data_IF_958420545924
#
_entry.id   IF_958420545924
#
_cell.length_a   1.000
_cell.length_b   1.000
_cell.length_c   1.000
_cell.angle_alpha   90.00
_cell.angle_beta   90.00
_cell.angle_gamma   90.00
#
_symmetry.space_group_name_H-M   'P 1'
#
loop_
_entity.id
_entity.type
_entity.pdbx_description
1 polymer ?
#
# COMPACT_ATOMS: atom_id res chain seq x y z
N UNK A 1 16.02 -16.76 8.12
CA UNK A 1 14.92 -15.43 7.57
C UNK A 1 15.07 -15.72 6.09
N UNK A 2 14.10 -15.99 5.11
CA UNK A 2 14.13 -16.38 4.17
C UNK A 2 14.63 -15.21 2.93
N UNK A 3 15.66 -15.21 2.03
CA UNK A 3 16.23 -14.06 1.09
C UNK A 3 15.67 -14.47 0.21
N UNK A 4 14.92 -12.83 0.16
CA UNK A 4 14.22 -12.53 -1.15
C UNK A 4 14.85 -12.00 -1.68
N UNK A 5 14.55 -12.29 -3.54
CA UNK A 5 15.51 -11.17 -4.26
C UNK A 5 14.54 -10.10 -4.17
N UNK A 6 15.44 -8.79 -4.17
CA UNK A 6 14.95 -7.31 -3.76
C UNK A 6 14.37 -7.17 -5.10
N UNK A 7 14.13 -7.05 -6.32
CA UNK A 7 13.78 -6.80 -7.05
C UNK A 7 12.58 -7.83 -7.75
N UNK A 8 12.16 -8.86 -7.38
CA UNK A 8 11.16 -9.71 -7.31
C UNK A 8 10.10 -9.14 -6.21
N UNK A 9 10.58 -8.84 -4.93
CA UNK A 9 9.82 -8.03 -4.30
C UNK A 9 9.21 -6.69 -4.51
N UNK A 10 10.17 -5.93 -4.88
CA UNK A 10 9.96 -4.59 -5.50
C UNK A 10 8.90 -4.53 -6.39
N UNK A 11 8.54 -5.50 -7.51
CA UNK A 11 7.94 -5.91 -8.73
C UNK A 11 6.70 -6.47 -8.43
N UNK A 12 6.65 -7.29 -7.29
CA UNK A 12 5.31 -7.38 -6.61
C UNK A 12 4.48 -6.63 -5.99
N UNK A 13 5.31 -5.53 -5.38
CA UNK A 13 4.60 -5.03 -4.24
C UNK A 13 4.11 -3.16 -5.74
N UNK A 14 5.07 -3.22 -6.19
CA UNK A 14 4.36 -2.34 -7.75
C UNK A 14 2.79 -2.60 -8.07
N UNK A 15 3.22 -3.98 -8.62
CA UNK A 15 2.20 -4.91 -8.93
C UNK A 15 1.05 -4.66 -8.19
N UNK A 16 0.85 -4.80 -7.07
CA UNK A 16 0.15 -4.91 -6.01
C UNK A 16 -0.88 -3.71 -5.85
N UNK A 17 0.21 -3.10 -5.72
CA UNK A 17 -0.29 -1.41 -5.62
C UNK A 17 -0.89 -0.93 -6.68
N UNK A 18 -0.93 -1.07 -8.21
CA UNK A 18 -1.44 -0.79 -9.13
C UNK A 18 -2.60 -1.18 -9.26
N UNK A 19 -3.15 -2.82 -8.65
CA UNK A 19 -3.89 -3.37 -8.65
C UNK A 19 -5.01 -3.01 -7.54
N UNK A 20 -4.74 -2.56 -6.75
CA UNK A 20 -5.70 -2.09 -5.25
C UNK A 20 -6.26 -0.57 -6.18
N UNK A 21 -5.14 -0.09 -6.81
CA UNK A 21 -5.70 1.57 -7.40
C UNK A 21 -7.10 1.25 -8.18
N UNK A 22 -6.90 0.15 -9.00
CA UNK A 22 -7.53 -0.23 -10.02
C UNK A 22 -8.80 -0.87 -9.77
N UNK A 23 -8.72 -1.49 -8.64
CA UNK A 23 -9.93 -2.31 -7.87
C UNK A 23 -10.23 -1.23 -7.00
N UNK A 24 -10.09 0.05 -6.00
CA UNK A 24 -10.40 1.09 -5.58
C UNK A 24 -11.41 2.17 -6.60
N UNK A 25 -10.55 2.40 -7.93
CA UNK A 25 -11.21 3.37 -8.62
C UNK A 25 -12.66 2.46 -9.14
N UNK A 26 -12.55 1.18 -9.56
CA UNK A 26 -14.28 0.58 -9.77
C UNK A 26 -15.20 0.97 -8.46
N UNK A 27 -14.81 0.99 -7.15
CA UNK A 27 -15.94 1.68 -6.35
C UNK A 27 -16.56 2.84 -6.56
N UNK A 28 -15.75 3.95 -7.66
CA UNK A 28 -16.44 5.27 -7.86
C UNK A 28 -17.89 4.80 -8.24
N UNK A 29 -17.72 3.55 -9.05
CA UNK A 29 -19.13 3.37 -9.95
C UNK A 29 -20.06 2.50 -9.37
N UNK A 30 -19.88 2.30 -8.24
CA UNK A 30 -20.97 1.94 -6.78
C UNK A 30 -21.79 2.83 -6.11
N UNK A 31 -22.83 2.42 -5.36
CA UNK A 31 -23.67 3.29 -4.59
C UNK A 31 -22.35 3.70 -3.40
N UNK A 32 -22.70 4.79 -2.73
CA UNK A 32 -21.55 5.55 -1.84
C UNK A 32 -21.80 4.88 -0.31
N UNK A 33 -23.26 4.32 -0.34
CA UNK A 33 -23.15 4.11 0.72
C UNK A 33 -22.63 2.54 0.81
N UNK A 34 -22.75 1.88 -0.13
CA UNK A 34 -21.57 0.40 -0.01
C UNK A 34 -20.07 0.66 0.62
N UNK A 35 -19.70 2.18 0.22
CA UNK A 35 -18.02 2.82 0.73
C UNK A 35 -18.25 2.58 2.48
N UNK A 36 -19.05 3.18 3.07
CA UNK A 36 -19.57 3.23 4.32
C UNK A 36 -19.73 2.53 5.32
N UNK A 37 -20.77 1.20 4.54
CA UNK A 37 -21.04 -0.16 5.28
C UNK A 37 -20.13 -0.78 5.70
N UNK A 38 -20.20 -1.04 7.09
CA UNK A 38 -19.75 -2.40 7.84
C UNK A 38 -20.21 -3.36 7.27
N UNK A 39 -18.78 -4.58 6.81
CA UNK A 39 -19.50 -6.15 6.70
C UNK A 39 -20.01 -6.93 7.57
N UNK A 40 -19.66 -6.34 8.99
CA UNK A 40 -19.64 -7.09 10.01
C UNK A 40 -19.91 -6.39 11.48
N UNK A 41 -20.08 -6.35 12.44
CA UNK A 41 -19.36 -5.60 13.81
C UNK A 41 -18.13 -5.44 13.70
N UNK A 42 -17.56 -4.75 14.18
CA UNK A 42 -16.04 -4.29 14.11
C UNK A 42 -15.18 -4.95 13.09
N UNK A 43 -15.91 -4.70 12.35
CA UNK A 43 -15.24 -4.50 11.24
C UNK A 43 -14.91 -3.35 9.98
N UNK A 44 -14.02 -3.08 9.23
CA UNK A 44 -13.50 -1.60 8.90
C UNK A 44 -14.74 -1.80 7.41
N UNK A 45 -14.95 -0.77 6.94
CA UNK A 45 -15.82 -0.27 5.56
C UNK A 45 -14.87 -0.35 4.49
N UNK A 46 -15.25 -0.18 3.75
CA UNK A 46 -13.97 0.20 2.26
C UNK A 46 -13.40 1.04 2.48
N UNK A 47 -14.43 2.56 2.56
CA UNK A 47 -13.54 3.77 3.29
C UNK A 47 -12.43 3.77 4.29
N UNK A 48 -12.90 2.70 5.24
CA UNK A 48 -12.02 2.88 6.42
C UNK A 48 -10.86 1.87 5.82
N UNK A 49 -10.80 1.33 5.73
CA UNK A 49 -9.70 0.46 4.70
C UNK A 49 -8.65 1.31 4.17
N UNK A 50 -9.43 2.13 3.18
CA UNK A 50 -8.53 2.59 1.92
C UNK A 50 -7.90 4.26 2.50
N UNK A 51 -8.92 4.34 3.74
CA UNK A 51 -7.86 5.83 4.28
C UNK A 51 -6.98 5.12 5.19
N UNK A 52 -7.13 3.94 5.82
CA UNK A 52 -5.61 3.54 6.34
C UNK A 52 -4.70 2.66 5.62
N UNK A 53 -4.75 3.02 4.30
CA UNK A 53 -3.84 3.12 3.84
C UNK A 53 -3.21 3.94 3.17
N UNK A 54 -3.98 5.04 2.93
CA UNK A 54 -3.51 6.37 2.64
C UNK A 54 -3.03 7.14 3.64
N UNK A 55 -3.53 7.07 4.89
CA UNK A 55 -2.77 7.60 6.26
C UNK A 55 -1.49 7.38 6.20
N UNK A 56 -1.27 5.85 6.12
CA UNK A 56 -0.04 5.35 6.12
C UNK A 56 1.21 5.79 5.32
N UNK A 57 0.61 5.84 3.64
CA UNK A 57 1.12 6.60 2.54
C UNK A 57 1.70 7.57 3.15
N UNK A 58 0.99 8.45 3.65
CA UNK A 58 1.22 10.00 3.90
C UNK A 58 2.23 10.28 4.73
N UNK A 59 2.23 8.98 5.55
CA UNK A 59 3.38 9.35 6.73
C UNK A 59 4.46 8.39 6.58
N UNK A 60 4.47 7.37 5.78
CA UNK A 60 6.05 7.11 5.39
C UNK A 60 6.50 7.11 4.08
N UNK A 61 5.46 7.43 3.18
CA UNK A 61 6.52 7.75 1.93
C UNK A 61 7.48 8.83 1.77
N UNK A 62 6.94 10.34 2.74
CA UNK A 62 7.69 11.18 3.41
C UNK A 62 9.04 10.65 3.82
N UNK A 63 9.17 9.75 5.07
CA UNK A 63 10.12 9.45 5.89
C UNK A 63 11.14 8.36 5.24
N UNK A 64 10.30 7.37 4.30
CA UNK A 64 11.52 6.97 3.73
C UNK A 64 12.08 7.88 2.04
N UNK A 65 11.94 8.45 1.79
CA UNK A 65 12.11 9.41 0.69
C UNK A 65 13.35 10.38 1.98
N UNK A 66 13.16 10.89 3.19
CA UNK A 66 13.97 11.46 3.51
C UNK A 66 14.98 10.59 3.74
N UNK A 67 14.96 9.29 4.21
CA UNK A 67 16.25 8.70 4.76
C UNK A 67 16.62 7.95 3.62
N UNK A 68 16.51 7.73 2.42
CA UNK A 68 16.97 7.50 0.88
C UNK A 68 17.79 8.38 0.90
N UNK A 69 17.35 10.03 1.02
CA UNK A 69 18.31 10.99 0.47
C UNK A 69 19.41 11.14 1.92
N UNK A 70 18.93 11.16 2.40
CA UNK A 70 20.12 11.12 3.96
C UNK A 70 21.18 10.06 3.65
N UNK A 71 20.91 8.51 3.21
CA UNK A 71 22.21 8.27 3.21
C UNK A 71 22.06 6.89 1.78
N UNK A 72 23.46 7.35 1.26
CA UNK A 72 23.21 6.43 0.18
C UNK A 72 24.12 5.02 0.20
N UNK A 73 23.01 4.13 0.10
CA UNK A 73 23.71 2.96 0.33
C UNK A 73 23.47 2.32 -0.99
N UNK A 74 24.41 1.46 -1.37
CA UNK A 74 24.05 0.67 -2.94
C UNK A 74 22.74 -0.46 -2.44
N UNK A 75 22.55 -0.11 -3.84
CA UNK A 75 21.02 -1.46 -3.68
C UNK A 75 21.72 -2.74 -3.69
N UNK A 76 20.97 -3.49 -2.16
CA UNK A 76 20.81 -4.80 -2.09
C UNK A 76 20.28 -5.70 -3.46
N UNK A 77 20.80 -7.15 -3.84
CA UNK A 77 20.46 -8.39 -4.06
C UNK A 77 19.63 -8.52 -3.52
N UNK A 78 19.16 -8.98 -2.08
CA UNK A 78 18.09 -9.84 -1.35
C UNK A 78 17.82 -8.63 -0.08
N UNK A 79 16.86 -9.07 0.31
CA UNK A 79 16.63 -8.79 1.62
C UNK A 79 15.79 -9.72 2.75
N UNK A 80 16.33 -9.83 3.84
CA UNK A 80 16.51 -10.70 4.90
C UNK A 80 15.79 -10.27 6.00
#
# INVERSE_FOLDING_TARGET
MQNIKTTILLDQLKSDTRQIILETKLLLHHDPELLTRQPAPGSWSVAQAIEHLNAYGRYYIPAINKAIKAKSYPPSETYS
#
